data_IF_615148246934
#
_entry.id   IF_615148246934
#
_cell.length_a   1.000
_cell.length_b   1.000
_cell.length_c   1.000
_cell.angle_alpha   90.00
_cell.angle_beta   90.00
_cell.angle_gamma   90.00
#
_symmetry.space_group_name_H-M   'P 1'
#
loop_
_entity.id
_entity.type
_entity.pdbx_description
1 polymer ?
#
# COMPACT_ATOMS: atom_id res chain seq x y z
N UNK A 1 -5.93 1.94 6.47
CA UNK A 1 -5.93 0.92 6.72
C UNK A 1 -5.46 0.92 8.02
N UNK A 2 -6.43 0.13 9.17
CA UNK A 2 -5.58 0.00 10.29
C UNK A 2 -5.03 -1.44 9.96
N UNK A 3 -4.04 -1.87 11.10
CA UNK A 3 -3.31 -2.79 10.83
C UNK A 3 -3.88 -4.02 10.75
N UNK A 4 -5.06 -3.93 11.70
CA UNK A 4 -5.95 -5.62 11.59
C UNK A 4 -6.29 -5.72 10.42
N UNK A 5 -7.01 -4.90 9.56
CA UNK A 5 -7.91 -4.80 8.56
C UNK A 5 -6.82 -5.60 7.37
N UNK A 6 -5.37 -5.12 7.58
CA UNK A 6 -4.78 -5.40 6.63
C UNK A 6 -4.02 -7.19 6.95
N UNK A 7 -4.23 -7.52 8.18
CA UNK A 7 -3.77 -8.94 8.59
C UNK A 7 -5.07 -9.50 7.93
N UNK A 8 -5.65 -9.64 8.16
CA UNK A 8 -6.68 -10.05 7.43
C UNK A 8 -7.22 -10.22 6.02
N UNK A 9 -6.20 -9.74 5.15
CA UNK A 9 -6.45 -9.63 3.36
C UNK A 9 -5.97 -11.20 3.21
N UNK A 10 -6.55 -11.51 2.50
CA UNK A 10 -5.70 -12.59 1.64
C UNK A 10 -4.74 -12.17 0.67
N UNK A 11 -3.97 -12.86 0.19
CA UNK A 11 -2.50 -12.63 -0.55
C UNK A 11 -2.94 -11.77 -1.61
N UNK A 12 -3.77 -12.38 -2.67
CA UNK A 12 -4.13 -11.32 -3.67
C UNK A 12 -4.68 -10.36 -3.40
N UNK A 13 -5.61 -9.58 -2.22
CA UNK A 13 -6.24 -8.77 -1.71
C UNK A 13 -5.46 -7.48 -0.94
N UNK A 14 -4.30 -8.38 -0.41
CA UNK A 14 -3.26 -7.65 -0.39
C UNK A 14 -2.34 -6.95 -1.64
N UNK A 15 -2.14 -7.84 -2.18
CA UNK A 15 -1.39 -7.26 -3.81
C UNK A 15 -2.17 -6.05 -4.33
N UNK A 16 -3.46 -6.90 -4.44
CA UNK A 16 -4.19 -5.46 -5.58
C UNK A 16 -4.27 -4.24 -4.51
N UNK A 17 -4.59 -3.96 -3.34
CA UNK A 17 -4.50 -3.18 -2.55
C UNK A 17 -3.20 -2.16 -2.54
N UNK A 18 -2.08 -3.02 -2.43
CA UNK A 18 -0.74 -2.34 -2.75
C UNK A 18 -0.60 -1.36 -3.91
N UNK A 19 -0.61 -2.55 -4.66
CA UNK A 19 -1.07 -1.87 -6.14
C UNK A 19 -1.77 -0.30 -6.51
N UNK A 20 -3.40 -0.49 -5.82
CA UNK A 20 -4.31 0.60 -5.85
C UNK A 20 -3.79 2.09 -5.03
N UNK A 21 -2.88 1.43 -4.36
CA UNK A 21 -2.38 2.45 -2.87
C UNK A 21 -1.55 3.18 -3.64
N UNK A 22 -0.48 2.66 -4.50
CA UNK A 22 0.73 2.57 -4.65
C UNK A 22 -0.06 3.88 -6.52
N UNK A 23 -0.87 3.46 -7.32
CA UNK A 23 -1.33 4.16 -8.67
C UNK A 23 -2.19 5.51 -7.48
N UNK A 24 -2.69 5.86 -6.22
CA UNK A 24 -2.72 6.69 -5.93
C UNK A 24 -2.04 7.50 -5.66
N UNK A 25 -0.85 7.02 -5.31
CA UNK A 25 0.03 7.67 -4.93
C UNK A 25 0.83 8.38 -6.04
N UNK A 26 0.96 7.89 -7.41
CA UNK A 26 1.54 8.26 -8.39
C UNK A 26 0.32 9.32 -8.89
N UNK A 27 -0.49 9.46 -8.87
CA UNK A 27 -1.76 10.28 -9.51
C UNK A 27 -1.51 11.83 -8.88
N UNK A 28 -1.68 11.51 -7.26
CA UNK A 28 -0.97 12.73 -6.41
C UNK A 28 0.01 13.23 -6.70
N UNK A 29 1.24 12.67 -6.78
CA UNK A 29 2.59 13.24 -7.46
C UNK A 29 2.40 13.73 -8.82
N UNK A 30 1.84 13.84 -9.73
CA UNK A 30 1.25 14.32 -10.89
C UNK A 30 0.49 15.10 -10.24
N UNK A 31 -0.60 15.45 -10.14
CA UNK A 31 -1.18 16.43 -9.63
C UNK A 31 -0.20 17.32 -8.49
N UNK A 32 0.44 17.12 -8.24
CA UNK A 32 1.62 18.30 -7.48
C UNK A 32 2.74 18.64 -8.25
N UNK A 33 3.32 17.88 -9.55
CA UNK A 33 3.73 18.42 -10.26
C UNK A 33 3.47 19.55 -11.15
N UNK A 34 1.64 19.65 -11.45
CA UNK A 34 1.27 20.57 -12.67
C UNK A 34 0.54 21.35 -11.46
N UNK A 35 0.78 21.66 -10.05
CA UNK A 35 0.49 22.77 -9.48
C UNK A 35 -0.85 22.62 -8.87
N UNK A 36 -1.80 21.62 -9.42
CA UNK A 36 -3.07 21.20 -9.32
C UNK A 36 -3.43 21.03 -7.62
N UNK A 37 -2.46 20.05 -7.20
CA UNK A 37 -2.19 19.31 -5.52
C UNK A 37 -1.65 20.46 -4.82
N UNK A 38 -2.65 20.51 -3.48
CA UNK A 38 -2.02 21.57 -2.34
C UNK A 38 -2.37 20.50 -1.27
N UNK A 39 -2.70 19.46 -1.44
CA UNK A 39 -2.95 18.33 -0.09
C UNK A 39 -1.83 17.76 0.04
N UNK A 40 -1.03 18.12 0.88
CA UNK A 40 0.08 17.24 1.11
C UNK A 40 -0.31 16.06 2.55
N UNK A 41 -1.46 16.25 2.85
CA UNK A 41 -1.81 15.29 3.86
C UNK A 41 -2.42 13.85 3.46
N UNK A 42 -3.20 14.44 2.06
CA UNK A 42 -2.92 12.82 1.57
C UNK A 42 -2.30 12.11 1.30
N UNK A 43 -1.33 13.00 0.30
CA UNK A 43 0.15 12.20 -0.06
C UNK A 43 0.37 11.18 1.17
N UNK A 44 0.80 11.69 2.36
CA UNK A 44 1.47 11.47 3.47
C UNK A 44 0.44 10.48 3.96
N UNK A 45 -0.89 10.17 3.46
CA UNK A 45 -1.63 8.80 4.49
C UNK A 45 -1.24 8.07 3.34
N UNK A 46 -1.30 8.08 1.82
CA UNK A 46 -1.22 7.14 1.06
C UNK A 46 0.11 6.64 0.82
N UNK A 47 1.17 7.04 1.43
CA UNK A 47 2.55 6.58 1.84
C UNK A 47 2.45 5.95 2.94
N UNK A 48 1.64 6.36 3.90
CA UNK A 48 2.29 5.26 5.41
C UNK A 48 0.92 4.31 4.94
N UNK A 49 0.24 4.06 4.39
CA UNK A 49 -0.48 2.89 4.04
C UNK A 49 0.58 1.76 3.39
N UNK A 50 0.82 2.82 2.23
CA UNK A 50 1.89 1.60 1.26
C UNK A 50 3.00 1.09 2.21
N UNK A 51 3.53 1.56 3.15
CA UNK A 51 4.54 1.23 4.34
C UNK A 51 4.03 -0.09 5.20
N UNK A 52 2.58 0.18 5.61
CA UNK A 52 1.98 -0.56 6.18
C UNK A 52 1.53 -2.00 5.01
N UNK A 53 1.19 -1.84 4.03
CA UNK A 53 1.31 -2.93 3.39
C UNK A 53 1.96 -3.69 3.07
N UNK A 54 3.37 -2.88 2.97
CA UNK A 54 4.51 -3.45 2.43
C UNK A 54 5.47 -4.30 3.73
N UNK A 55 5.15 -4.04 5.49
CA UNK A 55 5.12 -4.63 5.95
C UNK A 55 4.50 -5.92 6.22
N UNK A 56 3.17 -5.82 6.22
CA UNK A 56 2.72 -7.07 5.74
C UNK A 56 3.21 -8.17 5.13
N UNK A 57 3.20 -7.63 3.63
CA UNK A 57 3.47 -8.42 2.87
C UNK A 57 5.08 -9.22 3.01
N UNK A 58 5.93 -8.29 3.74
CA UNK A 58 7.81 -8.52 4.24
C UNK A 58 6.99 -9.75 5.27
N UNK A 59 6.35 -9.62 6.45
CA UNK A 59 6.00 -10.27 7.37
C UNK A 59 5.60 -11.91 6.74
N UNK A 60 4.91 -11.44 5.82
CA UNK A 60 4.56 -12.81 5.37
C UNK A 60 5.05 -13.78 4.46
N UNK A 61 5.90 -12.79 3.62
CA UNK A 61 7.45 -13.11 3.26
C UNK A 61 8.72 -13.75 4.22
N UNK A 62 8.70 -13.51 4.99
CA UNK A 62 9.94 -13.47 6.12
C UNK A 62 8.94 -14.80 6.80
N UNK A 63 8.16 -15.23 6.78
CA UNK A 63 7.54 -16.40 7.50
C UNK A 63 7.95 -17.93 6.74
N UNK A 64 7.82 -17.38 5.48
CA UNK A 64 8.10 -18.53 4.88
C UNK A 64 6.52 -19.37 4.03
N UNK A 65 5.67 -18.54 4.33
CA UNK A 65 4.21 -18.96 3.94
C UNK A 65 4.14 -18.81 2.55
N UNK A 66 4.97 -17.78 1.57
CA UNK A 66 4.92 -17.91 0.12
C UNK A 66 5.21 -18.60 -0.40
N UNK A 67 6.30 -19.85 0.33
CA UNK A 67 6.60 -21.10 -0.26
C UNK A 67 5.27 -21.61 -0.29
N UNK A 68 4.38 -21.83 0.07
CA UNK A 68 2.91 -22.40 -0.03
C UNK A 68 1.98 -21.79 -1.52
N UNK A 69 2.51 -20.61 -1.73
CA UNK A 69 1.91 -19.57 -2.48
C UNK A 69 1.80 -19.99 -4.18
N UNK A 70 2.83 -21.02 -3.66
CA UNK A 70 3.25 -21.62 -5.62
C UNK A 70 2.94 -22.37 -5.76
#
# INVERSE_FOLDING_TARGET
>A
MKAAEIHELTNEELRKQLEDTQRGLLNLRIQAQTGQLENTAAMRTLRREIARLRTEKTARDATGIMTTEV
#
